data_IF_114875354117
#
_entry.id   IF_114875354117
#
_cell.length_a   1.000
_cell.length_b   1.000
_cell.length_c   1.000
_cell.angle_alpha   90.00
_cell.angle_beta   90.00
_cell.angle_gamma   90.00
#
_symmetry.space_group_name_H-M   'P 1'
#
loop_
_entity.id
_entity.type
_entity.pdbx_description
1 polymer ?
#
# COMPACT_ATOMS: atom_id res chain seq x y z
N UNK A 1 -16.10 20.99 -3.35
CA UNK A 1 -15.61 19.98 -4.29
C UNK A 1 -14.03 20.06 -3.98
N UNK A 2 -13.67 18.74 -4.24
CA UNK A 2 -12.30 18.25 -4.50
C UNK A 2 -11.65 19.47 -5.49
N UNK A 3 -9.93 19.86 -4.98
CA UNK A 3 -9.32 20.51 -5.56
C UNK A 3 -8.39 19.32 -6.80
N UNK A 4 -9.11 19.43 -7.82
CA UNK A 4 -8.68 19.00 -9.04
C UNK A 4 -7.40 18.82 -9.62
N UNK A 5 -6.69 20.16 -8.83
CA UNK A 5 -5.69 20.47 -9.91
C UNK A 5 -4.81 19.89 -9.06
N UNK A 6 -5.14 19.36 -7.96
CA UNK A 6 -3.94 18.32 -7.14
C UNK A 6 -3.64 16.74 -7.88
N UNK A 7 -4.61 16.25 -8.88
CA UNK A 7 -4.16 15.50 -9.75
C UNK A 7 -2.67 14.96 -10.42
N UNK A 8 -2.00 14.09 -10.12
CA UNK A 8 -0.39 14.07 -10.55
C UNK A 8 0.69 14.43 -8.97
N UNK A 9 -0.02 15.04 -8.07
CA UNK A 9 0.42 15.64 -6.90
C UNK A 9 1.21 14.15 -6.14
N UNK A 10 2.56 14.20 -6.22
CA UNK A 10 3.41 12.98 -5.74
C UNK A 10 3.56 13.70 -4.22
N UNK A 11 3.94 12.28 -3.56
CA UNK A 11 4.41 12.31 -2.05
C UNK A 11 5.73 12.05 -1.67
N UNK A 12 6.49 12.44 -1.08
CA UNK A 12 7.46 12.04 -0.37
C UNK A 12 7.84 9.82 -0.56
N UNK A 13 8.83 9.79 -1.08
CA UNK A 13 9.04 7.97 -1.10
C UNK A 13 9.36 7.79 0.26
N UNK A 14 8.43 6.35 0.35
CA UNK A 14 8.91 5.50 1.90
C UNK A 14 9.78 4.64 1.67
N UNK A 15 11.03 4.03 2.03
CA UNK A 15 12.18 3.43 2.16
C UNK A 15 11.74 2.58 3.79
N UNK A 16 11.11 0.83 3.17
CA UNK A 16 10.78 0.15 4.02
C UNK A 16 11.76 -1.22 4.05
N UNK A 17 12.32 -1.38 5.11
CA UNK A 17 13.18 -3.02 5.11
C UNK A 17 11.78 -3.96 5.72
N UNK A 18 11.53 -4.73 5.18
CA UNK A 18 11.25 -6.31 5.09
C UNK A 18 11.47 -6.78 6.14
N UNK A 19 11.40 -6.81 7.75
CA UNK A 19 11.76 -7.89 8.44
C UNK A 19 10.84 -9.39 8.99
N UNK A 20 11.49 -10.27 9.44
CA UNK A 20 10.83 -11.46 9.54
C UNK A 20 9.53 -11.25 10.62
N UNK A 21 10.22 -10.67 11.53
CA UNK A 21 9.36 -10.47 12.62
C UNK A 21 7.91 -9.65 12.24
N UNK A 22 7.55 -8.81 12.00
CA UNK A 22 6.43 -7.81 11.15
C UNK A 22 5.84 -8.51 10.06
N UNK A 23 6.59 -9.63 8.70
CA UNK A 23 6.08 -10.62 8.09
C UNK A 23 4.92 -11.28 9.47
N UNK A 24 5.25 -12.00 10.24
CA UNK A 24 5.03 -13.10 11.59
C UNK A 24 3.76 -12.21 12.00
N UNK A 25 4.41 -10.71 12.35
CA UNK A 25 3.06 -10.26 12.83
C UNK A 25 1.74 -10.42 12.21
N UNK A 26 2.06 -9.44 11.00
CA UNK A 26 0.72 -9.29 9.94
C UNK A 26 0.34 -10.64 10.37
N UNK A 27 0.85 -11.81 9.68
CA UNK A 27 0.78 -13.22 9.48
C UNK A 27 -0.59 -13.52 10.78
N UNK A 28 0.09 -13.37 11.70
CA UNK A 28 -0.70 -13.61 12.98
C UNK A 28 -1.86 -12.83 13.15
N UNK A 29 -1.92 -11.51 12.54
CA UNK A 29 -3.20 -10.27 13.15
C UNK A 29 -4.12 -10.87 11.82
N UNK A 30 -4.04 -10.97 10.42
CA UNK A 30 -4.74 -11.24 9.32
C UNK A 30 -5.22 -12.74 9.80
N UNK A 31 -4.50 -14.10 10.34
CA UNK A 31 -5.14 -15.23 10.37
C UNK A 31 -4.61 -16.11 9.15
N UNK A 32 -3.81 -15.71 8.78
CA UNK A 32 -3.53 -16.37 7.68
C UNK A 32 -2.60 -17.64 7.98
N UNK A 33 -2.31 -18.69 6.91
CA UNK A 33 -2.38 -20.49 7.88
C UNK A 33 -1.23 -20.92 6.81
N UNK A 34 -0.91 -20.43 5.67
CA UNK A 34 0.17 -20.43 4.95
C UNK A 34 1.22 -20.43 5.34
N UNK A 35 2.24 -21.60 5.46
CA UNK A 35 3.99 -21.96 6.08
C UNK A 35 4.55 -21.04 5.33
N UNK A 36 4.45 -20.56 4.39
CA UNK A 36 5.41 -19.68 3.19
C UNK A 36 5.74 -18.30 3.81
N UNK A 37 4.81 -18.06 4.87
CA UNK A 37 4.95 -16.40 5.57
C UNK A 37 5.34 -16.43 6.55
N UNK A 38 5.28 -17.69 7.12
CA UNK A 38 5.97 -17.27 8.71
C UNK A 38 6.91 -18.91 9.24
N UNK A 39 6.71 -19.78 8.12
CA UNK A 39 7.72 -20.45 8.81
C UNK A 39 8.92 -20.53 7.37
N UNK A 40 10.41 -20.29 8.03
CA UNK A 40 11.43 -19.84 7.30
C UNK A 40 12.09 -21.28 6.43
N UNK A 41 11.81 -22.71 7.06
CA UNK A 41 12.68 -23.62 6.63
C UNK A 41 11.44 -24.42 5.93
N UNK A 42 9.78 -23.99 6.12
CA UNK A 42 9.43 -24.51 4.97
C UNK A 42 9.23 -23.66 3.55
N UNK A 43 9.32 -22.20 3.97
CA UNK A 43 9.77 -21.55 2.56
C UNK A 43 11.36 -21.72 1.90
N UNK A 44 12.16 -21.89 2.38
CA UNK A 44 13.16 -22.37 1.65
C UNK A 44 12.84 -23.96 1.08
N UNK A 45 12.57 -24.78 1.62
CA UNK A 45 12.36 -25.97 0.87
C UNK A 45 11.69 -26.21 0.05
N UNK A 46 10.82 -25.29 -0.38
CA UNK A 46 9.79 -24.73 -1.41
C UNK A 46 10.70 -23.94 -2.37
N UNK A 47 11.59 -23.53 -2.23
CA UNK A 47 12.35 -22.86 -3.22
C UNK A 47 12.82 -21.25 -2.96
N UNK A 48 12.58 -20.86 -1.98
CA UNK A 48 12.37 -19.57 -1.64
C UNK A 48 13.51 -19.21 -0.83
N UNK A 49 14.10 -17.80 -1.13
CA UNK A 49 15.44 -17.23 -0.20
C UNK A 49 15.25 -16.96 1.32
N UNK A 50 13.57 -16.66 1.21
CA UNK A 50 13.47 -16.57 3.34
C UNK A 50 11.86 -16.64 2.92
N UNK A 51 11.06 -16.07 4.08
CA UNK A 51 9.41 -15.87 4.11
C UNK A 51 9.32 -15.03 3.19
N UNK A 52 8.36 -15.40 2.59
CA UNK A 52 7.29 -14.42 1.78
C UNK A 52 6.89 -13.52 2.52
N UNK A 53 6.83 -12.04 2.18
CA UNK A 53 5.40 -11.28 2.20
C UNK A 53 3.71 -11.67 1.65
N UNK A 54 2.96 -11.89 2.85
CA UNK A 54 1.74 -11.73 2.60
C UNK A 54 1.02 -11.22 1.86
N UNK A 55 -0.19 -11.82 0.59
CA UNK A 55 -0.55 -10.33 -0.10
C UNK A 55 -1.16 -9.28 1.03
N UNK A 56 -1.63 -8.40 0.64
CA UNK A 56 -1.66 -6.87 1.17
C UNK A 56 -0.66 -6.53 2.07
N UNK A 57 0.81 -7.16 2.64
CA UNK A 57 1.43 -6.94 3.71
C UNK A 57 1.61 -5.22 3.31
N UNK A 58 2.11 -5.23 2.00
CA UNK A 58 2.66 -3.68 1.13
C UNK A 58 1.68 -2.42 1.96
N UNK A 59 0.40 -2.83 2.39
CA UNK A 59 -0.14 -1.89 3.05
C UNK A 59 0.16 -1.32 4.38
N UNK A 60 0.98 -1.87 5.07
CA UNK A 60 1.66 -1.25 6.60
C UNK A 60 2.72 -0.40 5.86
N UNK A 61 3.44 -0.11 4.39
CA UNK A 61 4.47 0.17 4.12
C UNK A 61 3.80 1.84 4.30
N UNK A 62 2.48 2.17 3.72
CA UNK A 62 2.21 3.53 3.64
C UNK A 62 1.77 4.08 5.03
N UNK A 63 1.73 3.10 5.97
CA UNK A 63 1.84 3.67 7.31
C UNK A 63 3.02 4.13 8.04
N UNK A 64 4.36 3.65 7.27
CA UNK A 64 5.44 4.55 7.75
C UNK A 64 6.13 5.42 7.43
N UNK A 65 5.06 6.09 6.69
CA UNK A 65 5.19 7.54 6.57
C UNK A 65 5.35 8.51 7.85
N UNK A 66 6.21 9.69 7.58
CA UNK A 66 5.83 10.81 8.94
C UNK A 66 4.30 10.91 8.82
N UNK A 67 3.47 11.24 7.53
CA UNK A 67 2.43 11.79 7.65
C UNK A 67 1.54 10.62 6.80
N UNK A 68 0.98 9.89 6.98
CA UNK A 68 -0.05 8.81 6.21
C UNK A 68 -0.92 9.41 5.60
N UNK A 69 -1.40 10.74 5.96
CA UNK A 69 -2.55 10.94 6.07
C UNK A 69 -2.73 12.55 5.21
N UNK A 70 -1.11 13.06 4.38
CA UNK A 70 -0.88 14.55 4.26
C UNK A 70 -1.79 14.46 2.89
N UNK A 71 -2.72 13.62 2.13
CA UNK A 71 -3.19 13.81 1.05
C UNK A 71 -4.58 14.86 1.62
N UNK A 72 -5.18 14.37 3.03
CA UNK A 72 -6.42 14.53 3.52
C UNK A 72 -6.21 16.06 3.78
N UNK A 73 -5.11 16.62 4.45
CA UNK A 73 -5.29 17.82 4.57
C UNK A 73 -4.90 18.79 2.85
N UNK A 74 -4.29 18.39 2.15
CA UNK A 74 -4.02 18.93 0.66
C UNK A 74 -5.18 18.97 0.00
N UNK A 75 -6.24 18.11 0.47
CA UNK A 75 -7.51 17.88 -0.42
C UNK A 75 -8.60 18.95 0.71
N UNK A 76 -8.62 19.16 2.04
CA UNK A 76 -9.18 19.74 3.12
C UNK A 76 -10.41 18.88 3.20
N UNK A 77 -10.11 17.72 3.42
CA UNK A 77 -10.91 16.36 4.02
C UNK A 77 -10.88 16.16 4.94
N UNK A 78 -11.95 16.24 5.71
CA UNK A 78 -12.31 15.93 7.20
C UNK A 78 -12.15 14.58 7.13
N UNK A 79 -11.65 13.90 8.50
CA UNK A 79 -11.70 12.14 8.40
C UNK A 79 -12.92 11.60 8.36
N UNK A 80 -13.49 12.01 9.40
CA UNK A 80 -15.09 11.65 9.52
C UNK A 80 -15.89 11.68 7.92
N UNK A 81 -15.82 12.29 6.95
CA UNK A 81 -16.32 12.34 5.96
C UNK A 81 -15.49 11.14 5.07
N UNK A 82 -14.81 10.63 4.95
CA UNK A 82 -13.34 9.71 4.44
C UNK A 82 -14.30 8.18 4.64
N UNK A 83 -14.27 7.73 3.35
CA UNK A 83 -14.92 6.12 3.52
C UNK A 83 -13.93 5.32 2.53
N UNK A 84 -13.52 4.19 2.39
CA UNK A 84 -12.41 3.72 1.85
C UNK A 84 -13.12 2.86 1.38
N UNK A 85 -13.37 2.87 0.12
CA UNK A 85 -14.17 2.23 -1.26
C UNK A 85 -13.42 1.10 -1.92
N UNK A 86 -12.42 1.41 -2.21
CA UNK A 86 -11.81 -0.12 -3.03
C UNK A 86 -10.22 0.05 -2.95
N UNK A 87 -9.46 -1.27 -2.83
CA UNK A 87 -8.09 -1.27 -2.89
C UNK A 87 -7.86 -2.59 -3.81
N UNK A 88 -6.94 -2.42 -4.41
CA UNK A 88 -6.74 -3.53 -5.61
C UNK A 88 -4.96 -3.32 -5.23
N UNK A 89 -4.36 -4.33 -5.57
CA UNK A 89 -2.83 -4.83 -5.89
C UNK A 89 -2.64 -5.36 -7.24
N UNK A 90 -2.06 -5.04 -8.14
CA UNK A 90 -1.16 -5.66 -8.89
C UNK A 90 0.02 -6.29 -8.82
N UNK A 91 0.52 -7.36 -8.28
CA UNK A 91 1.56 -7.74 -7.92
C UNK A 91 2.78 -8.38 -9.32
N UNK A 92 4.10 -7.86 -9.39
CA UNK A 92 4.89 -8.18 -10.35
C UNK A 92 5.99 -9.43 -10.12
N UNK A 93 6.29 -8.99 -8.94
CA UNK A 93 7.73 -9.86 -8.54
C UNK A 93 7.06 -10.31 -6.75
N UNK A 94 7.35 -11.18 -5.84
CA UNK A 94 7.29 -11.58 -4.45
C UNK A 94 8.42 -10.85 -3.85
N UNK A 95 7.59 -10.52 -2.57
CA UNK A 95 8.70 -9.43 -1.79
C UNK A 95 9.18 -10.71 -0.81
N UNK A 96 10.23 -10.51 -0.34
CA UNK A 96 10.71 -11.41 0.88
C UNK A 96 11.47 -10.64 2.06
N UNK A 97 11.84 -11.72 3.20
CA UNK A 97 12.11 -11.10 4.37
C UNK A 97 13.81 -10.73 3.84
N UNK A 98 14.39 -9.38 4.05
CA UNK A 98 15.52 -9.02 3.88
C UNK A 98 15.13 -7.65 2.48
N UNK A 99 14.07 -8.19 2.16
CA UNK A 99 14.28 -6.86 1.18
C UNK A 99 13.73 -5.20 1.57
N UNK A 100 14.25 -4.58 0.76
CA UNK A 100 13.95 -3.15 1.14
C UNK A 100 13.24 -2.58 0.11
N UNK A 101 11.91 -1.81 0.17
CA UNK A 101 11.23 -1.71 -0.78
C UNK A 101 11.11 -0.31 -0.19
N UNK A 102 11.04 0.26 -1.64
CA UNK A 102 10.61 1.91 -2.15
C UNK A 102 9.17 2.26 -2.47
N UNK A 103 8.32 2.53 -1.46
CA UNK A 103 6.75 2.96 -1.78
C UNK A 103 6.70 4.37 -2.19
N UNK A 104 6.58 4.65 -3.46
CA UNK A 104 5.98 5.79 -4.34
C UNK A 104 4.76 6.35 -4.64
N UNK A 105 4.30 7.39 -4.23
CA UNK A 105 2.42 7.87 -4.01
C UNK A 105 2.10 8.62 -4.95
N UNK A 106 1.10 8.76 -5.52
CA UNK A 106 0.40 10.33 -5.96
C UNK A 106 -1.15 10.15 -5.89
N UNK A 107 -1.84 11.28 -6.32
CA UNK A 107 -3.18 11.49 -6.46
C UNK A 107 -3.09 11.03 -8.02
N UNK A 108 -3.61 10.05 -8.29
CA UNK A 108 -3.49 9.58 -9.62
C UNK A 108 -5.12 9.87 -10.26
N UNK A 109 -6.31 10.11 -9.59
CA UNK A 109 -7.40 10.42 -10.33
C UNK A 109 -8.53 11.10 -8.95
N UNK A 110 -9.52 12.17 -9.57
CA UNK A 110 -10.38 12.25 -9.15
C UNK A 110 -11.57 12.37 -9.61
N UNK A 111 -13.20 11.96 -8.95
CA UNK A 111 -14.15 12.17 -9.92
C UNK A 111 -15.29 12.05 -9.34
N UNK A 112 -16.47 11.95 -9.68
CA UNK A 112 -17.88 12.59 -9.08
C UNK A 112 -18.76 11.63 -9.62
N UNK A 113 -19.47 11.41 -8.45
CA UNK A 113 -20.86 10.63 -8.93
C UNK A 113 -22.01 11.31 -8.00
N UNK A 114 -23.14 10.64 -8.38
CA UNK A 114 -24.26 11.56 -8.09
C UNK A 114 -24.31 12.71 -7.65
N UNK A 115 -24.34 13.62 -9.32
CA UNK A 115 -24.22 14.97 -9.16
C UNK A 115 -23.38 15.96 -8.06
N UNK A 116 -22.27 15.24 -8.18
CA UNK A 116 -21.24 15.53 -6.89
C UNK A 116 -21.33 15.70 -5.53
N UNK A 117 -22.52 14.44 -5.25
CA UNK A 117 -22.65 14.48 -4.07
C UNK A 117 -21.60 13.23 -3.19
N UNK A 118 -21.08 12.16 -3.77
CA UNK A 118 -20.03 11.88 -3.77
C UNK A 118 -18.69 12.48 -4.54
N UNK A 119 -17.85 11.90 -3.47
CA UNK A 119 -16.48 12.83 -4.42
C UNK A 119 -15.53 11.66 -4.47
N UNK A 120 -14.57 11.23 -5.56
CA UNK A 120 -13.77 9.98 -5.35
C UNK A 120 -11.94 10.61 -5.68
N UNK A 121 -11.37 9.70 -4.96
CA UNK A 121 -10.10 10.20 -4.56
C UNK A 121 -9.40 8.79 -4.80
N UNK A 122 -8.66 8.85 -6.35
CA UNK A 122 -7.80 7.23 -6.38
C UNK A 122 -5.88 7.88 -6.03
N UNK A 123 -5.43 6.96 -4.79
CA UNK A 123 -4.26 7.59 -4.36
C UNK A 123 -3.63 6.27 -5.36
N UNK A 124 -2.51 6.26 -5.57
CA UNK A 124 -1.86 4.80 -6.21
C UNK A 124 -0.60 5.07 -5.68
N UNK A 125 -0.08 3.99 -5.50
CA UNK A 125 1.23 3.29 -5.02
C UNK A 125 1.74 2.44 -5.63
N UNK A 126 3.34 2.87 -5.91
CA UNK A 126 3.99 2.16 -6.72
C UNK A 126 5.06 1.25 -5.47
N UNK A 127 5.31 0.14 -5.52
CA UNK A 127 6.34 -0.18 -4.78
C UNK A 127 7.74 -1.11 -5.83
N UNK A 128 8.95 -0.51 -5.49
CA UNK A 128 10.19 -1.11 -5.58
C UNK A 128 11.01 -1.86 -4.82
N UNK A 129 11.77 -3.19 -5.17
CA UNK A 129 12.77 -3.43 -4.42
C UNK A 129 14.24 -2.78 -4.62
N UNK A 130 15.11 -3.29 -3.72
CA UNK A 130 16.24 -2.97 -3.47
C UNK A 130 17.08 -2.99 -4.99
N UNK A 131 16.37 -3.82 -5.85
CA UNK A 131 17.31 -4.14 -7.13
C UNK A 131 16.61 -3.13 -8.35
N UNK A 132 15.57 -2.07 -8.06
CA UNK A 132 14.57 -0.98 -8.73
C UNK A 132 13.85 -1.91 -9.73
N UNK A 133 13.29 -3.40 -9.49
CA UNK A 133 12.02 -3.87 -9.86
C UNK A 133 11.03 -3.62 -9.12
N UNK A 134 10.08 -3.29 -10.47
CA UNK A 134 8.58 -3.28 -9.49
C UNK A 134 8.11 -4.26 -9.06
N UNK A 135 7.78 -4.17 -7.94
CA UNK A 135 6.96 -5.58 -7.16
C UNK A 135 5.53 -5.51 -7.08
N UNK A 136 5.15 -4.50 -6.71
CA UNK A 136 3.70 -4.15 -7.21
C UNK A 136 3.46 -2.78 -7.21
N UNK A 137 2.02 -2.77 -8.12
CA UNK A 137 1.49 -1.19 -7.66
C UNK A 137 -0.04 -1.77 -6.96
N UNK A 138 -0.48 -0.78 -6.28
CA UNK A 138 -1.90 -0.29 -5.18
C UNK A 138 -2.42 0.82 -5.25
N UNK A 139 -3.81 1.08 -6.08
CA UNK A 139 -4.86 1.85 -6.08
C UNK A 139 -5.71 1.76 -5.28
N UNK A 140 -5.82 2.91 -4.24
CA UNK A 140 -6.44 2.92 -3.44
C UNK A 140 -7.89 4.05 -3.90
N UNK A 141 -8.78 3.62 -3.90
CA UNK A 141 -10.05 4.87 -4.25
C UNK A 141 -10.51 4.94 -2.59
N UNK A 142 -10.65 6.04 -2.73
CA UNK A 142 -11.20 7.00 -1.28
C UNK A 142 -12.69 7.59 -1.36
N UNK A 143 -13.85 7.40 -0.98
CA UNK A 143 -15.32 8.48 -0.94
C UNK A 143 -15.27 9.52 -0.03
N UNK A 144 -15.39 10.36 -0.71
CA UNK A 144 -15.51 11.60 0.70
C UNK A 144 -16.97 11.64 0.32
N UNK A 145 -17.65 11.96 1.30
CA UNK A 145 -19.38 12.48 1.42
C UNK A 145 -19.49 13.07 2.32
#
# INVERSE_FOLDING_TARGET
>A
MLNRSLIGKKYPPVVFNVEKQRLKFFVKATGQTDPLYFDETYAVDQGHPSLLAPPTFLTTVAMEQENPYQYLEDLNIKMGRLLHARQMYSYHEPVYAGDTITMDSEIADMYDKKEGTLQFVVIKSYFTNQKQNKVAEAPSTLVVR
#
